data_IF_400593235796
#
_entry.id   IF_400593235796
#
_cell.length_a   1.000
_cell.length_b   1.000
_cell.length_c   1.000
_cell.angle_alpha   90.00
_cell.angle_beta   90.00
_cell.angle_gamma   90.00
#
_symmetry.space_group_name_H-M   'P 1'
#
loop_
_entity.id
_entity.type
_entity.pdbx_description
1 polymer ?
#
# COMPACT_ATOMS: atom_id res chain seq x y z
N UNK A 1 -2.69 -1.80 4.34
CA UNK A 1 -1.58 -1.42 3.05
C UNK A 1 -0.54 0.02 3.69
N UNK A 2 0.27 -0.06 2.76
CA UNK A 2 1.61 1.13 3.16
C UNK A 2 1.35 1.90 1.76
N UNK A 3 1.93 2.98 2.50
CA UNK A 3 2.22 4.33 1.40
C UNK A 3 3.63 4.00 0.98
N UNK A 4 3.68 4.09 -0.32
CA UNK A 4 4.97 3.63 -0.78
C UNK A 4 5.23 4.81 -2.09
N UNK A 5 6.56 4.82 -2.46
CA UNK A 5 6.90 5.72 -3.89
C UNK A 5 7.59 4.84 -4.59
N UNK A 6 6.98 4.85 -5.98
CA UNK A 6 7.57 4.07 -7.20
C UNK A 6 8.80 4.57 -7.86
N UNK A 7 9.30 3.63 -7.74
CA UNK A 7 10.78 3.99 -8.31
C UNK A 7 11.39 3.45 -9.61
N UNK A 8 10.54 2.96 -10.43
CA UNK A 8 10.81 2.18 -11.54
C UNK A 8 8.99 1.19 -11.68
N UNK A 9 9.66 0.45 -13.47
CA UNK A 9 8.72 -0.41 -13.45
C UNK A 9 9.68 -1.50 -13.78
N UNK A 10 9.03 -2.89 -14.03
CA UNK A 10 9.97 -4.32 -14.08
C UNK A 10 8.96 -4.70 -15.61
N UNK A 11 10.36 -5.00 -16.16
CA UNK A 11 9.92 -5.42 -17.47
C UNK A 11 10.53 -7.37 -17.51
N UNK A 12 9.56 -8.04 -17.91
CA UNK A 12 10.13 -9.72 -17.91
C UNK A 12 9.37 -9.75 -19.24
N UNK A 13 9.89 -11.04 -19.73
CA UNK A 13 9.59 -11.60 -21.06
C UNK A 13 8.71 -13.12 -20.54
N UNK A 14 9.89 -13.27 -19.49
CA UNK A 14 9.80 -14.40 -19.09
C UNK A 14 8.76 -14.53 -18.07
N UNK A 15 7.86 -14.89 -17.65
CA UNK A 15 6.64 -14.51 -16.75
C UNK A 15 5.54 -15.67 -16.39
N UNK A 16 5.25 -15.70 -15.06
CA UNK A 16 3.84 -16.39 -15.18
C UNK A 16 2.64 -15.95 -16.21
N UNK A 17 1.65 -16.62 -17.04
CA UNK A 17 0.98 -16.39 -17.97
C UNK A 17 -0.31 -15.16 -17.18
N UNK A 18 -0.69 -15.99 -16.32
CA UNK A 18 -1.53 -14.38 -14.98
C UNK A 18 -0.82 -13.07 -14.84
N UNK A 19 0.20 -13.17 -15.46
CA UNK A 19 1.15 -12.15 -15.14
C UNK A 19 1.40 -11.23 -16.38
N UNK A 20 0.80 -11.84 -17.71
CA UNK A 20 1.15 -11.05 -18.94
C UNK A 20 -0.33 -9.80 -19.11
N UNK A 21 0.39 -9.32 -19.79
CA UNK A 21 -0.30 -8.06 -19.96
C UNK A 21 -0.75 -7.00 -18.79
N UNK A 22 0.15 -6.75 -17.73
CA UNK A 22 0.06 -6.20 -16.23
C UNK A 22 1.41 -5.56 -16.25
N UNK A 23 1.24 -4.39 -15.64
CA UNK A 23 2.22 -3.59 -15.47
C UNK A 23 2.94 -4.30 -14.00
N UNK A 24 4.35 -3.68 -13.46
CA UNK A 24 4.94 -4.61 -12.37
C UNK A 24 5.46 -3.57 -12.20
N UNK A 25 5.19 -2.50 -11.05
CA UNK A 25 5.97 -1.58 -10.51
C UNK A 25 7.25 -1.91 -9.12
N UNK A 26 7.93 -1.38 -9.07
CA UNK A 26 9.17 -1.18 -7.91
C UNK A 26 8.11 -0.21 -6.89
N UNK A 27 8.21 -0.75 -5.98
CA UNK A 27 7.51 0.14 -4.56
C UNK A 27 8.29 -0.27 -2.98
N UNK A 28 8.67 1.11 -2.93
CA UNK A 28 9.32 1.20 -2.06
C UNK A 28 8.71 2.15 -1.02
N UNK A 29 8.74 1.04 0.11
CA UNK A 29 7.70 2.06 1.29
C UNK A 29 8.60 3.16 1.93
N UNK A 30 7.97 4.29 2.02
CA UNK A 30 8.25 5.58 2.59
C UNK A 30 7.49 6.00 4.32
N UNK A 31 8.20 6.59 4.95
CA UNK A 31 7.80 7.22 6.28
C UNK A 31 6.69 8.12 5.97
N UNK A 32 5.44 8.49 6.96
CA UNK A 32 4.91 9.53 7.18
C UNK A 32 5.48 11.16 6.51
N UNK A 33 6.12 11.16 6.58
CA UNK A 33 7.46 12.36 5.84
C UNK A 33 7.00 12.39 3.84
N UNK A 34 6.46 11.17 3.93
CA UNK A 34 6.51 10.84 1.97
C UNK A 34 8.09 10.91 1.69
N UNK A 35 8.97 10.58 2.16
CA UNK A 35 10.36 11.31 1.22
C UNK A 35 11.44 9.51 2.29
N UNK A 36 11.34 9.79 3.59
CA UNK A 36 12.25 8.64 4.36
C UNK A 36 11.98 7.32 3.77
N UNK A 37 12.71 6.71 3.17
CA UNK A 37 12.67 5.22 2.34
C UNK A 37 12.81 4.38 3.72
N UNK A 38 11.28 3.55 4.43
CA UNK A 38 11.34 2.41 5.08
C UNK A 38 11.56 0.78 4.46
N UNK A 39 12.57 0.54 5.06
CA UNK A 39 12.74 -1.40 5.04
C UNK A 39 12.99 -1.47 3.15
N UNK A 40 12.76 -2.74 2.84
CA UNK A 40 12.67 -3.38 1.43
C UNK A 40 11.86 -2.74 0.36
N UNK A 41 12.43 -2.19 -0.77
CA UNK A 41 11.27 -2.44 -1.84
C UNK A 41 10.46 -3.91 -1.81
N UNK A 42 9.76 -3.84 -3.15
CA UNK A 42 8.76 -5.23 -3.44
C UNK A 42 8.23 -5.05 -4.66
N UNK A 43 7.80 -5.76 -5.41
CA UNK A 43 7.15 -5.93 -6.36
C UNK A 43 5.54 -5.60 -6.13
N UNK A 44 4.89 -4.86 -7.07
CA UNK A 44 3.46 -4.65 -7.39
C UNK A 44 2.94 -4.87 -8.43
N UNK A 45 1.68 -5.15 -8.56
CA UNK A 45 0.80 -5.19 -10.10
C UNK A 45 0.29 -3.54 -9.40
N UNK A 46 0.43 -2.76 -10.79
CA UNK A 46 -0.60 -1.57 -11.03
C UNK A 46 -2.43 -1.71 -11.73
N UNK A 47 -2.84 -1.23 -11.16
CA UNK A 47 -4.33 -1.12 -11.70
C UNK A 47 -4.59 0.20 -11.83
N UNK A 48 -3.71 1.55 -11.68
CA UNK A 48 -4.02 3.10 -11.24
C UNK A 48 -3.13 3.83 -12.47
N UNK A 49 -2.28 2.85 -12.90
CA UNK A 49 -1.37 3.68 -13.87
C UNK A 49 -0.29 4.37 -13.18
N UNK A 50 0.28 4.21 -12.28
CA UNK A 50 1.17 5.28 -11.49
C UNK A 50 2.63 4.59 -12.30
N UNK A 51 3.40 5.90 -12.22
CA UNK A 51 4.80 6.45 -13.00
C UNK A 51 5.65 6.10 -11.62
N UNK A 52 6.96 6.45 -12.57
CA UNK A 52 8.18 6.75 -11.50
C UNK A 52 8.09 8.16 -10.71
N UNK A 53 8.47 7.90 -9.14
CA UNK A 53 8.39 9.50 -8.62
C UNK A 53 6.87 9.40 -7.59
N UNK A 54 5.53 9.10 -8.35
CA UNK A 54 4.59 8.57 -7.71
C UNK A 54 3.80 8.13 -6.38
N UNK A 55 3.56 9.10 -5.52
CA UNK A 55 3.59 8.32 -4.23
C UNK A 55 2.09 7.87 -4.23
N UNK A 56 2.35 6.40 -3.79
CA UNK A 56 0.80 5.33 -3.89
C UNK A 56 0.69 4.83 -2.74
N UNK A 57 -0.57 4.43 -2.45
CA UNK A 57 -0.93 3.65 -1.25
C UNK A 57 -1.09 1.77 -2.36
N UNK A 58 -0.38 0.61 -1.32
CA UNK A 58 -0.56 -0.33 -1.79
C UNK A 58 -0.92 -1.36 -0.51
N UNK A 59 -1.69 -2.30 -0.88
CA UNK A 59 -1.85 -3.46 -0.60
C UNK A 59 -1.37 -4.39 -0.87
N UNK A 60 -0.79 -5.31 0.28
CA UNK A 60 0.01 -6.24 0.75
C UNK A 60 -0.59 -7.56 1.28
N UNK A 61 -1.74 -7.89 0.40
CA UNK A 61 -2.71 -9.08 0.79
C UNK A 61 -3.03 -9.89 -0.51
N UNK A 62 -3.15 -10.71 -0.51
CA UNK A 62 -2.62 -11.98 -1.78
C UNK A 62 -4.47 -12.21 -2.41
N UNK A 63 -5.16 -12.03 -1.40
CA UNK A 63 -6.82 -11.78 -1.23
C UNK A 63 -7.27 -10.56 -2.04
N UNK A 64 -6.46 -9.23 -2.22
CA UNK A 64 -7.04 -8.07 -2.36
C UNK A 64 -6.30 -7.92 -4.01
N UNK A 65 -5.24 -8.51 -4.24
CA UNK A 65 -5.04 -8.69 -5.17
C UNK A 65 -5.70 -9.83 -6.10
N UNK A 66 -6.25 -10.61 -5.83
CA UNK A 66 -7.37 -11.81 -6.83
C UNK A 66 -8.24 -11.50 -6.91
N UNK A 67 -9.03 -10.76 -5.98
CA UNK A 67 -10.16 -9.57 -5.96
C UNK A 67 -10.46 -8.55 -7.02
N UNK A 68 -9.36 -7.68 -6.72
CA UNK A 68 -9.36 -6.29 -7.89
C UNK A 68 -8.97 -6.90 -9.21
N UNK A 69 -8.10 -7.69 -9.89
CA UNK A 69 -7.86 -8.68 -10.98
C UNK A 69 -8.61 -9.45 -11.68
N UNK A 70 -9.73 -9.96 -10.76
CA UNK A 70 -10.83 -11.29 -10.89
C UNK A 70 -10.23 -12.18 -11.49
N UNK A 71 -8.73 -12.89 -10.71
CA UNK A 71 -8.30 -13.86 -11.28
C UNK A 71 -7.40 -14.26 -9.93
N UNK A 72 -7.92 -15.34 -9.30
CA UNK A 72 -7.01 -16.59 -8.23
C UNK A 72 -5.96 -16.94 -8.07
N UNK A 73 -5.36 -16.83 -9.56
CA UNK A 73 -4.44 -17.22 -9.94
C UNK A 73 -2.79 -16.70 -10.07
N UNK A 74 -3.12 -15.25 -9.96
CA UNK A 74 -2.27 -14.39 -9.35
C UNK A 74 -1.34 -14.83 -8.69
N UNK A 75 0.17 -14.77 -9.06
CA UNK A 75 1.11 -15.52 -8.25
C UNK A 75 1.81 -13.88 -6.82
N UNK A 76 0.95 -12.96 -7.60
CA UNK A 76 1.62 -11.19 -6.74
C UNK A 76 0.70 -11.11 -5.94
N UNK A 77 1.28 -10.97 -4.35
CA UNK A 77 0.30 -10.57 -3.59
C UNK A 77 0.43 -8.73 -3.27
N UNK A 78 1.14 -8.05 -4.25
CA UNK A 78 0.80 -7.02 -3.60
C UNK A 78 0.20 -6.12 -5.52
N UNK A 79 -0.70 -5.06 -4.75
CA UNK A 79 -1.24 -4.05 -5.68
C UNK A 79 -0.91 -2.89 -5.29
N UNK A 80 -0.54 -1.83 -6.38
CA UNK A 80 -1.17 -0.43 -6.42
C UNK A 80 -2.71 -0.47 -6.68
N UNK A 81 -3.03 0.55 -5.49
CA UNK A 81 -4.58 0.61 -5.45
C UNK A 81 -4.83 2.10 -5.46
N UNK A 82 -4.15 3.05 -5.44
CA UNK A 82 -4.37 4.70 -5.10
C UNK A 82 -3.03 5.43 -5.88
N UNK A 83 -3.47 6.17 -6.13
CA UNK A 83 -2.47 7.60 -6.34
C UNK A 83 -2.74 8.60 -5.02
N UNK A 84 -1.61 8.71 -4.22
CA UNK A 84 -1.76 9.81 -3.04
C UNK A 84 -1.47 11.30 -3.83
N UNK A 85 -2.42 11.96 -3.63
CA UNK A 85 -2.46 13.30 -3.99
C UNK A 85 -2.20 14.12 -3.34
N UNK A 86 -2.38 14.12 -1.48
CA UNK A 86 -2.11 14.81 -0.10
C UNK A 86 -1.76 13.69 0.51
N UNK A 87 -1.53 14.11 1.73
CA UNK A 87 -1.09 13.35 2.49
C UNK A 87 -1.39 14.15 4.07
N UNK A 88 -2.33 14.64 4.65
CA UNK A 88 -2.39 15.36 6.34
C UNK A 88 -2.10 14.57 7.05
N UNK A 89 -1.14 14.84 7.98
CA UNK A 89 -0.48 14.12 8.95
C UNK A 89 -1.08 14.91 10.66
N UNK A 90 -2.11 14.36 11.19
CA UNK A 90 -2.10 14.97 12.34
C UNK A 90 -1.55 15.09 13.57
N UNK A 91 -0.89 15.85 14.60
CA UNK A 91 -0.13 16.14 15.69
C UNK A 91 -0.71 15.04 16.21
N UNK A 92 0.11 13.93 16.88
CA UNK A 92 -0.25 13.14 18.53
C UNK A 92 -1.13 14.45 19.13
N UNK A 93 -0.63 15.56 19.60
CA UNK A 93 -0.98 16.32 20.61
C UNK A 93 -2.65 16.57 19.94
N UNK A 94 -3.24 16.73 18.63
CA UNK A 94 -4.24 17.52 18.53
C UNK A 94 -5.13 15.67 18.10
N UNK A 95 -4.99 14.68 18.23
CA UNK A 95 -5.67 13.72 18.47
C UNK A 95 -6.10 14.13 19.51
N UNK A 96 -7.59 14.43 20.07
CA UNK A 96 -8.38 14.10 21.13
C UNK A 96 -8.76 13.23 21.33
N UNK A 97 -8.77 11.62 21.14
CA UNK A 97 -9.67 10.94 21.66
C UNK A 97 -9.40 9.63 22.66
N UNK A 98 -10.64 9.37 23.52
CA UNK A 98 -10.45 8.63 24.74
C UNK A 98 -10.28 7.34 24.13
N UNK A 99 -9.06 6.78 24.23
CA UNK A 99 -8.40 5.57 23.93
C UNK A 99 -9.56 4.22 24.15
N UNK A 100 -9.90 3.45 23.75
CA UNK A 100 -10.53 2.08 23.81
C UNK A 100 -10.25 1.84 24.97
N UNK A 101 -8.94 1.87 25.36
CA UNK A 101 -8.63 0.59 26.86
C UNK A 101 -9.32 2.11 27.90
N UNK A 102 -9.21 3.53 28.08
CA UNK A 102 -10.19 4.26 28.66
C UNK A 102 -11.33 4.50 29.01
N UNK A 103 -11.90 4.19 27.84
CA UNK A 103 -13.98 4.03 28.24
C UNK A 103 -13.87 2.57 29.08
N UNK A 104 -13.36 1.72 28.72
CA UNK A 104 -13.40 0.27 29.71
C UNK A 104 -12.87 0.39 30.78
N UNK A 105 -11.84 1.12 31.64
CA UNK A 105 -11.83 1.01 32.68
C UNK A 105 -12.77 1.83 33.20
N UNK A 106 -13.73 3.11 32.68
CA UNK A 106 -15.48 3.59 33.20
C UNK A 106 -16.14 3.32 33.75
N UNK A 107 -16.41 1.63 33.09
CA UNK A 107 -17.09 0.86 33.22
C UNK A 107 -17.23 -0.51 34.11
N UNK A 108 -16.02 -0.46 34.96
CA UNK A 108 -15.76 -1.12 35.87
C UNK A 108 -16.01 -0.53 37.27
N UNK A 109 -16.16 0.77 37.17
CA UNK A 109 -16.71 1.70 38.35
C UNK A 109 -17.43 2.08 38.84
N UNK A 110 -18.68 1.22 38.30
CA UNK A 110 -20.19 1.10 38.49
C UNK A 110 -20.85 -0.36 38.87
#
# INVERSE_FOLDING_TARGET
MRLCRITGDVVSTVKNDHLRGRRILVCQPVDLDCQTPMGPSFLALDVTHAGEGDLVLTIKEGGGARIIFGDDKIPLAAVVVAIVDELDVADEASLVGTSVIESARSTEAE
#
